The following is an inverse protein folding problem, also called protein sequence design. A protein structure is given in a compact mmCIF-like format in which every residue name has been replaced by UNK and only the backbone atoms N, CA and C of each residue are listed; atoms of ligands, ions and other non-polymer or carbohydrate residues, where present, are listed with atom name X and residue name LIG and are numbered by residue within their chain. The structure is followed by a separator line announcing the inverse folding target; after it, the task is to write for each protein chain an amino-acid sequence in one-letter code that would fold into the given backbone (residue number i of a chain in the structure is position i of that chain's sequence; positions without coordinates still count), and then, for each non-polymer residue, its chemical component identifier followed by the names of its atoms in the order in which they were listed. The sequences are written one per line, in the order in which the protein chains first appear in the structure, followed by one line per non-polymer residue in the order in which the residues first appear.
data_IF_628294690732
#
_entry.id   IF_628294690732
#
_cell.length_a   1.000
_cell.length_b   1.000
_cell.length_c   1.000
_cell.angle_alpha   90.00
_cell.angle_beta   90.00
_cell.angle_gamma   90.00
#
_symmetry.space_group_name_H-M   'P 1'
#
loop_
_entity.id
_entity.type
_entity.pdbx_description
1 polymer ?
#
# COMPACT_ATOMS: atom_id res chain seq x y z
N UNK A 1 -5.89 11.65 4.75
CA UNK A 1 -5.20 11.18 3.58
C UNK A 1 -6.03 10.38 2.44
N UNK A 2 -6.83 9.16 3.13
CA UNK A 2 -7.36 8.21 2.52
C UNK A 2 -8.86 8.47 1.72
N UNK A 3 -9.59 9.43 2.74
CA UNK A 3 -10.46 10.00 2.75
C UNK A 3 -10.33 10.95 1.25
N UNK A 4 -8.99 11.85 0.72
CA UNK A 4 -9.06 12.39 -0.36
C UNK A 4 -9.28 10.99 -1.05
N UNK A 5 -8.48 10.05 -1.04
CA UNK A 5 -8.44 9.01 -2.33
C UNK A 5 -9.51 8.44 -2.72
N UNK A 6 -10.50 8.66 -1.58
CA UNK A 6 -11.94 7.64 -1.77
C UNK A 6 -12.60 8.98 -2.59
N UNK A 7 -12.44 10.06 -2.14
CA UNK A 7 -13.47 11.32 -3.38
C UNK A 7 -12.44 11.57 -4.54
N UNK A 8 -10.97 11.06 -4.80
CA UNK A 8 -10.75 10.84 -6.12
C UNK A 8 -11.02 9.69 -6.75
N UNK A 9 -11.38 8.60 -5.95
CA UNK A 9 -12.29 7.30 -6.94
C UNK A 9 -13.71 7.46 -6.98
N UNK A 10 -14.14 8.04 -6.43
CA UNK A 10 -15.42 8.56 -6.53
C UNK A 10 -16.11 9.60 -7.76
N UNK A 11 -15.07 10.70 -7.67
CA UNK A 11 -15.46 11.53 -8.74
C UNK A 11 -14.58 10.96 -10.15
N UNK A 12 -14.29 9.20 -10.18
CA UNK A 12 -14.25 8.80 -11.58
C UNK A 12 -12.96 8.75 -12.08
N UNK A 13 -12.10 9.09 -11.30
CA UNK A 13 -10.41 9.77 -11.75
C UNK A 13 -10.23 11.02 -12.57
N UNK A 14 -11.10 11.79 -12.26
CA UNK A 14 -11.00 13.05 -13.28
C UNK A 14 -10.06 13.68 -13.10
N UNK A 15 -9.38 14.22 -14.29
CA UNK A 15 -7.63 15.33 -14.64
C UNK A 15 -8.27 16.31 -14.36
N UNK A 16 -9.78 16.98 -14.23
CA UNK A 16 -9.86 18.30 -13.39
C UNK A 16 -9.56 18.49 -11.87
N UNK A 17 -9.62 19.43 -11.60
CA UNK A 17 -9.74 20.36 -10.28
C UNK A 17 -10.31 19.99 -9.66
N UNK A 18 -11.84 19.69 -9.92
CA UNK A 18 -12.94 19.40 -9.02
C UNK A 18 -12.96 18.40 -8.64
N UNK A 19 -12.16 16.54 -8.84
CA UNK A 19 -12.34 15.80 -8.08
C UNK A 19 -12.28 16.43 -6.42
N UNK A 20 -11.66 17.45 -5.66
CA UNK A 20 -11.82 17.88 -4.68
C UNK A 20 -13.01 17.88 -3.97
N UNK A 21 -14.49 18.27 -5.01
CA UNK A 21 -15.53 18.75 -4.87
C UNK A 21 -15.84 20.41 -4.10
N UNK A 22 -16.71 20.73 -3.80
CA UNK A 22 -17.25 21.90 -3.16
C UNK A 22 -16.37 21.50 -1.78
N UNK A 23 -15.68 23.21 -1.42
CA UNK A 23 -14.35 23.33 -0.65
C UNK A 23 -15.12 23.59 0.65
N UNK A 24 -16.99 23.36 0.78
CA UNK A 24 -17.45 24.02 2.13
C UNK A 24 -17.70 21.77 2.45
N UNK A 25 -17.66 21.09 1.65
CA UNK A 25 -18.66 19.59 1.95
C UNK A 25 -17.31 18.83 3.32
N UNK A 26 -17.80 18.57 4.24
CA UNK A 26 -17.24 17.70 5.20
C UNK A 26 -16.53 16.23 4.41
N UNK A 27 -15.45 16.16 4.85
CA UNK A 27 -14.67 14.85 4.75
C UNK A 27 -15.17 13.54 5.41
N UNK A 28 -15.26 12.57 4.62
CA UNK A 28 -16.10 11.12 5.05
C UNK A 28 -15.33 9.93 4.27
N UNK A 29 -15.45 8.77 5.10
CA UNK A 29 -15.01 7.86 4.45
C UNK A 29 -14.56 6.96 5.58
N UNK A 30 -13.23 6.37 5.86
CA UNK A 30 -12.91 6.10 7.39
C UNK A 30 -12.70 7.11 8.30
N UNK A 31 -12.49 6.76 9.44
CA UNK A 31 -12.86 6.92 10.72
C UNK A 31 -11.70 7.79 10.96
N UNK A 32 -11.67 9.06 11.27
CA UNK A 32 -10.23 9.99 11.29
C UNK A 32 -10.89 10.85 12.37
N UNK A 33 -9.94 11.46 13.74
CA UNK A 33 -9.75 12.07 14.66
C UNK A 33 -8.35 12.90 15.17
N UNK A 34 -8.94 14.83 15.56
CA UNK A 34 -7.81 14.66 16.18
C UNK A 34 -7.98 13.84 17.53
N UNK A 35 -6.87 14.18 18.55
CA UNK A 35 -6.83 13.71 19.63
C UNK A 35 -5.41 13.26 19.75
N UNK A 36 -4.53 12.61 21.09
CA UNK A 36 -3.38 11.99 21.48
C UNK A 36 -3.60 10.55 21.29
N UNK A 37 -4.82 10.23 21.13
CA UNK A 37 -5.17 8.57 21.53
C UNK A 37 -5.47 8.14 19.74
N UNK A 38 -5.37 6.63 19.28
CA UNK A 38 -5.78 5.99 18.09
C UNK A 38 -7.18 6.35 17.99
N UNK A 39 -7.14 6.24 16.60
CA UNK A 39 -8.65 5.57 15.61
C UNK A 39 -8.42 4.21 14.95
N UNK A 40 -7.50 3.96 14.53
CA UNK A 40 -7.40 3.18 13.82
C UNK A 40 -6.53 1.94 14.42
N UNK A 41 -7.37 0.45 14.54
CA UNK A 41 -6.95 -0.69 14.78
C UNK A 41 -6.76 -2.13 14.22
N UNK A 42 -5.35 -2.36 14.16
CA UNK A 42 -5.31 -3.72 13.01
C UNK A 42 -5.34 -2.80 10.81
N UNK A 43 -5.69 -3.41 10.20
CA UNK A 43 -5.85 -3.15 8.92
C UNK A 43 -7.52 -2.85 8.29
N UNK A 44 -7.92 -2.04 7.97
CA UNK A 44 -9.03 -1.56 7.22
C UNK A 44 -8.97 -1.68 6.11
N UNK A 45 -10.30 -2.33 5.41
CA UNK A 45 -10.28 -2.16 3.92
C UNK A 45 -11.45 -1.41 3.89
N UNK A 46 -11.32 -0.38 2.77
CA UNK A 46 -12.88 0.35 2.41
C UNK A 46 -13.70 -0.91 1.66
N UNK A 47 -14.94 -0.83 1.74
CA UNK A 47 -15.85 -2.27 1.82
C UNK A 47 -16.27 -2.30 0.37
N UNK A 48 -16.02 -1.54 -0.61
CA UNK A 48 -16.25 -1.26 -2.15
C UNK A 48 -14.92 -1.46 -2.84
N UNK A 49 -14.09 -2.26 -3.74
CA UNK A 49 -13.38 -1.96 -4.18
C UNK A 49 -13.80 -1.01 -5.75
N UNK A 50 -12.67 0.06 -6.45
CA UNK A 50 -13.32 0.75 -6.98
C UNK A 50 -12.82 -0.09 -8.72
N UNK A 51 -13.75 -0.20 -9.40
CA UNK A 51 -13.71 -0.79 -10.77
C UNK A 51 -12.82 0.51 -11.64
N UNK A 52 -11.17 0.24 -12.57
CA UNK A 52 -10.74 1.51 -13.12
C UNK A 52 -10.46 0.58 -14.38
N UNK A 53 -10.42 1.24 -15.43
CA UNK A 53 -9.63 0.91 -17.36
C UNK A 53 -9.18 1.19 -17.36
N UNK A 54 -7.22 0.93 -17.43
CA UNK A 54 -6.09 1.24 -17.74
C UNK A 54 -5.86 1.52 -19.01
N UNK A 55 -5.19 1.99 -19.64
CA UNK A 55 -4.89 3.18 -21.21
C UNK A 55 -5.28 1.55 -22.25
N UNK A 56 -4.54 0.25 -21.70
CA UNK A 56 -4.83 -0.74 -22.83
C UNK A 56 -6.34 -1.53 -22.72
N UNK A 57 -6.92 -0.69 -21.95
CA UNK A 57 -8.10 -1.39 -21.58
C UNK A 57 -8.41 -2.19 -20.63
N UNK A 58 -7.26 -2.78 -20.16
CA UNK A 58 -7.88 -4.01 -18.73
C UNK A 58 -8.38 -3.10 -17.61
N UNK A 59 -9.39 -4.07 -17.40
CA UNK A 59 -10.16 -3.51 -15.98
C UNK A 59 -9.49 -3.78 -14.93
N UNK A 60 -8.97 -3.30 -14.05
CA UNK A 60 -8.33 -3.38 -12.30
C UNK A 60 -9.19 -3.41 -11.42
N UNK A 61 -9.23 -3.63 -10.48
CA UNK A 61 -9.92 -3.45 -9.34
C UNK A 61 -9.09 -2.75 -8.32
N UNK A 62 -9.04 -1.44 -7.73
CA UNK A 62 -8.66 -0.51 -6.65
C UNK A 62 -9.11 -0.84 -5.20
N UNK A 63 -8.41 -1.61 -4.07
CA UNK A 63 -9.00 -1.53 -2.75
C UNK A 63 -8.23 -0.74 -1.83
N UNK A 64 -8.30 0.06 -1.25
CA UNK A 64 -7.71 0.90 -0.16
C UNK A 64 -7.76 0.43 1.15
N UNK A 65 -6.58 0.26 1.81
CA UNK A 65 -6.24 -0.18 3.08
C UNK A 65 -6.04 1.06 4.04
N UNK A 66 -6.24 1.20 5.43
CA UNK A 66 -6.29 2.32 6.40
C UNK A 66 -5.44 1.17 7.01
N UNK A 67 -4.33 1.61 7.68
CA UNK A 67 -3.30 0.61 8.55
C UNK A 67 -3.36 1.36 10.34
N UNK A 68 -3.59 0.35 11.21
CA UNK A 68 -2.48 1.21 12.54
C UNK A 68 -1.26 1.94 12.35
N UNK A 69 -1.19 2.74 12.88
CA UNK A 69 -0.02 3.64 12.99
C UNK A 69 1.07 2.75 13.65
N UNK A 70 1.91 2.92 13.40
CA UNK A 70 3.16 2.07 13.91
C UNK A 70 3.89 2.70 14.89
N UNK A 71 3.89 1.53 16.20
CA UNK A 71 4.86 2.65 17.54
C UNK A 71 4.22 3.30 18.73
N UNK A 72 2.47 2.44 18.88
CA UNK A 72 1.66 3.25 19.57
C UNK A 72 1.96 2.64 21.12
N UNK A 73 1.81 3.33 21.83
CA UNK A 73 2.08 2.85 23.60
C UNK A 73 0.89 2.21 24.19
N UNK A 74 0.11 1.69 23.59
CA UNK A 74 -0.37 0.26 23.96
C UNK A 74 -0.55 -0.86 23.29
N UNK A 75 0.42 -0.92 22.20
CA UNK A 75 1.38 -2.13 21.30
C UNK A 75 2.23 -2.86 21.28
N UNK A 76 2.74 -3.78 21.30
CA UNK A 76 4.29 -3.91 21.11
C UNK A 76 4.55 -3.72 19.91
N UNK A 77 6.16 -3.54 19.72
CA UNK A 77 6.71 -3.50 18.32
C UNK A 77 6.23 -4.80 17.82
N UNK A 78 6.12 -5.97 17.86
CA UNK A 78 5.66 -7.31 17.54
C UNK A 78 4.13 -6.83 16.13
N UNK A 79 3.37 -6.30 17.28
CA UNK A 79 1.68 -5.88 16.52
C UNK A 79 1.49 -4.95 15.31
N UNK A 80 2.63 -3.90 15.87
CA UNK A 80 2.96 -2.78 14.90
C UNK A 80 4.06 -3.59 13.48
N UNK A 81 4.99 -4.21 13.68
CA UNK A 81 5.44 -4.96 12.85
C UNK A 81 4.57 -5.64 11.65
N UNK A 82 3.91 -6.54 12.49
CA UNK A 82 2.73 -7.59 11.62
C UNK A 82 1.96 -6.97 10.85
N UNK A 83 1.11 -6.53 11.56
CA UNK A 83 0.32 -4.79 10.49
C UNK A 83 1.03 -4.35 9.30
N UNK A 84 2.24 -4.06 9.50
CA UNK A 84 3.45 -3.23 8.55
C UNK A 84 3.79 -4.16 7.29
N UNK A 85 3.80 -6.02 8.29
CA UNK A 85 4.31 -6.95 6.86
C UNK A 85 3.42 -7.19 6.43
N UNK A 86 2.00 -7.39 6.58
CA UNK A 86 0.95 -7.79 6.18
C UNK A 86 0.25 -6.70 5.13
N UNK A 87 0.27 -5.17 5.59
CA UNK A 87 0.08 -4.28 4.65
C UNK A 87 1.35 -4.65 3.83
N UNK A 88 2.26 -4.53 3.45
CA UNK A 88 3.55 -4.25 2.74
C UNK A 88 3.33 -5.44 1.40
N UNK A 89 3.26 -6.53 2.12
CA UNK A 89 3.30 -7.73 1.49
C UNK A 89 1.95 -8.02 0.74
N UNK A 90 0.69 -7.59 0.88
CA UNK A 90 -0.43 -7.42 0.45
C UNK A 90 -0.89 -6.28 -0.65
N UNK A 91 -0.03 -5.04 -0.31
CA UNK A 91 0.02 -3.91 -0.98
C UNK A 91 0.27 -4.16 -2.67
N UNK A 92 0.01 -3.51 -3.53
CA UNK A 92 0.82 -3.01 -4.56
C UNK A 92 2.11 -1.63 -4.24
N UNK A 93 1.25 -0.78 -3.59
CA UNK A 93 1.62 0.69 -3.69
C UNK A 93 1.54 0.59 -1.26
N UNK A 94 2.66 0.72 -1.49
CA UNK A 94 2.68 1.30 0.47
C UNK A 94 3.35 2.46 0.91
N UNK A 95 2.25 3.03 0.90
CA UNK A 95 2.57 4.63 1.60
C UNK A 95 3.10 4.34 3.19
N UNK A 96 4.56 5.07 3.25
CA UNK A 96 4.73 4.95 4.49
C UNK A 96 4.49 6.17 4.72
N UNK A 97 3.52 6.61 5.75
CA UNK A 97 3.16 8.04 6.16
C UNK A 97 4.37 8.41 7.77
N UNK A 98 4.78 9.51 7.38
CA UNK A 98 5.88 9.87 8.42
C UNK A 98 5.55 11.65 8.78
N UNK A 99 5.97 11.83 9.57
CA UNK A 99 5.82 13.57 9.99
C UNK A 99 7.28 14.14 10.33
N UNK A 100 7.45 15.16 9.50
CA UNK A 100 8.38 15.48 9.84
C UNK A 100 9.63 15.54 8.83
N UNK A 101 10.12 14.19 8.84
CA UNK A 101 11.42 14.00 8.19
C UNK A 101 11.72 12.28 7.96
N UNK A 102 12.73 12.25 7.11
CA UNK A 102 13.02 10.51 7.34
C UNK A 102 13.83 10.25 8.10
N UNK A 103 13.81 9.64 9.50
CA UNK A 103 14.39 9.56 10.26
C UNK A 103 15.28 8.00 9.97
N UNK A 104 16.33 7.62 10.55
CA UNK A 104 17.37 6.26 10.55
C UNK A 104 16.91 5.23 11.32
N UNK A 105 15.78 5.76 12.40
CA UNK A 105 14.55 4.68 13.29
C UNK A 105 13.85 4.29 11.92
N UNK A 106 13.30 5.08 11.55
CA UNK A 106 12.28 4.75 10.16
C UNK A 106 12.56 3.91 9.42
N UNK A 107 14.31 3.87 8.86
CA UNK A 107 14.69 3.15 8.04
C UNK A 107 15.07 1.67 8.89
N UNK A 108 15.46 1.61 10.24
CA UNK A 108 15.79 0.29 10.66
C UNK A 108 14.85 -0.40 11.01
N UNK A 109 13.18 0.13 11.36
CA UNK A 109 11.98 0.02 11.25
C UNK A 109 11.82 -1.04 10.32
N UNK A 110 12.10 -0.19 9.25
CA UNK A 110 11.63 -0.81 7.58
C UNK A 110 12.45 -2.60 7.25
N UNK A 111 13.62 -2.36 7.85
CA UNK A 111 14.95 -3.76 7.66
C UNK A 111 14.39 -4.64 8.66
N UNK A 112 13.78 -4.53 9.64
CA UNK A 112 13.01 -5.66 10.76
C UNK A 112 11.99 -6.05 9.88
N UNK A 113 11.03 -5.38 8.98
CA UNK A 113 10.03 -6.14 8.09
C UNK A 113 10.36 -6.45 6.77
N UNK A 114 11.47 -5.83 6.02
CA UNK A 114 12.04 -6.06 5.19
C UNK A 114 12.79 -7.59 4.88
N UNK A 115 13.56 -8.02 6.15
CA UNK A 115 13.98 -9.40 6.56
C UNK A 115 13.40 -10.68 6.15
N UNK A 116 12.12 -10.40 6.22
CA UNK A 116 11.37 -11.40 5.65
C UNK A 116 10.91 -11.67 3.89
N UNK A 117 11.43 -11.06 3.75
CA UNK A 117 11.15 -10.38 1.73
C UNK A 117 12.79 -11.12 0.92
N UNK A 118 13.62 -10.66 2.34
CA UNK A 118 14.93 -11.32 1.79
C UNK A 118 15.56 -12.86 1.52
N UNK A 119 14.51 -13.92 1.83
CA UNK A 119 14.81 -15.09 1.72
C UNK A 119 13.83 -15.37 -0.12
N UNK A 120 12.88 -14.78 -0.15
CA UNK A 120 12.34 -14.52 -1.17
C UNK A 120 13.30 -14.53 -2.30
N UNK A 121 13.65 -13.03 -2.56
CA UNK A 121 14.97 -12.69 -3.57
C UNK A 121 15.49 -14.11 -3.64
N UNK A 122 15.94 -14.89 -2.80
CA UNK A 122 17.14 -15.97 -2.93
C UNK A 122 16.77 -17.17 -3.64
N UNK A 123 15.05 -17.02 -4.09
CA UNK A 123 14.74 -18.49 -4.71
C UNK A 123 13.95 -17.84 -6.25
N UNK A 124 14.13 -16.75 -6.37
CA UNK A 124 13.91 -15.99 -8.11
C UNK A 124 14.76 -14.99 -7.75
N UNK A 125 14.76 -13.99 -9.27
CA UNK A 125 15.79 -12.89 -9.12
C UNK A 125 14.81 -11.39 -9.22
N UNK A 126 13.29 -11.91 -9.03
CA UNK A 126 12.35 -10.69 -8.66
C UNK A 126 12.25 -10.26 -7.37
N UNK A 127 12.01 -9.24 -7.09
CA UNK A 127 12.00 -8.37 -6.10
C UNK A 127 10.37 -8.23 -5.47
N UNK A 128 10.62 -8.33 -4.47
CA UNK A 128 9.42 -9.41 -3.56
C UNK A 128 8.20 -8.23 -3.24
N UNK A 129 8.33 -6.80 -3.38
CA UNK A 129 7.48 -6.20 -3.42
C UNK A 129 7.56 -5.13 -4.36
N UNK A 130 6.67 -4.29 -4.36
CA UNK A 130 6.79 -3.34 -6.14
C UNK A 130 7.36 -1.95 -5.27
N UNK A 131 6.01 -1.29 -5.06
CA UNK A 131 6.12 0.32 -4.72
C UNK A 131 5.84 0.79 -3.44
N UNK A 132 7.05 1.38 -2.65
CA UNK A 132 7.30 2.03 -1.54
C UNK A 132 7.45 3.60 -1.66
N UNK A 133 6.36 4.21 -1.17
CA UNK A 133 6.52 5.48 -1.34
C UNK A 133 6.40 6.45 0.27
N UNK A 134 7.36 6.97 0.66
CA UNK A 134 7.47 7.81 1.50
C UNK A 134 6.69 9.08 1.74
N UNK A 135 5.97 9.31 2.16
CA UNK A 135 5.45 10.21 2.40
C UNK A 135 5.74 11.22 3.93
N UNK A 136 6.43 12.58 3.60
CA UNK A 136 6.67 13.05 4.84
C UNK A 136 5.83 14.10 4.67
N UNK A 137 4.88 14.00 5.52
CA UNK A 137 4.06 15.53 6.32
C UNK A 137 4.97 16.77 6.92
N UNK A 138 4.25 17.62 6.99
CA UNK A 138 4.76 18.91 7.43
C UNK A 138 6.14 18.98 7.14
N UNK A 139 6.53 18.92 6.26
CA UNK A 139 8.12 19.41 5.94
C UNK A 139 8.00 20.54 5.98
N UNK A 140 8.85 21.06 6.61
CA UNK A 140 9.70 22.54 6.84
C UNK A 140 10.77 23.05 6.42
N UNK A 141 11.45 22.35 5.26
CA UNK A 141 12.58 22.65 5.12
C UNK A 141 12.39 22.75 3.21
N UNK A 142 11.26 23.61 2.39
CA UNK A 142 10.67 23.92 1.63
C UNK A 142 11.96 24.41 0.40
N UNK A 143 13.07 25.27 0.98
CA UNK A 143 14.30 25.79 0.61
C UNK A 143 15.50 24.72 0.35
N UNK A 144 15.70 23.56 1.12
CA UNK A 144 15.86 22.57 1.18
C UNK A 144 16.06 21.96 -0.10
N UNK A 145 15.05 21.48 0.33
CA UNK A 145 14.06 20.17 -0.45
C UNK A 145 12.72 20.34 -0.75
N UNK A 146 12.59 21.22 -2.35
CA UNK A 146 11.06 21.20 -2.58
C UNK A 146 9.81 20.26 -2.33
N UNK A 147 8.84 20.85 -2.15
CA UNK A 147 7.61 20.24 -1.73
C UNK A 147 7.15 19.21 -2.84
N UNK A 148 6.52 18.39 -2.87
CA UNK A 148 6.22 17.49 -4.11
C UNK A 148 7.10 16.15 -4.00
N UNK A 149 7.27 15.31 -5.37
CA UNK A 149 7.65 14.21 -6.04
C UNK A 149 9.22 14.80 -6.04
N UNK A 150 9.52 15.49 -6.60
CA UNK A 150 10.89 15.96 -7.21
C UNK A 150 11.65 16.55 -5.78
N UNK A 151 11.98 17.03 -4.71
CA UNK A 151 12.03 17.31 -3.32
C UNK A 151 12.44 16.19 -2.67
N UNK A 152 11.63 15.67 -2.51
CA UNK A 152 11.23 14.10 -1.75
C UNK A 152 12.15 13.40 -2.35
N UNK A 153 12.12 13.23 -4.00
CA UNK A 153 13.25 11.98 -4.77
C UNK A 153 14.33 12.74 -4.10
N UNK A 154 14.92 13.68 -4.22
CA UNK A 154 16.39 14.72 -3.60
C UNK A 154 16.90 13.89 -2.19
N UNK A 155 15.14 14.33 -1.24
CA UNK A 155 15.83 13.86 0.26
C UNK A 155 15.91 12.18 0.29
N UNK A 156 15.32 11.38 -0.61
CA UNK A 156 15.22 10.20 -0.45
C UNK A 156 16.78 9.47 -1.52
N UNK A 157 17.11 10.29 -2.25
CA UNK A 157 18.98 10.14 -2.35
C UNK A 157 20.02 10.46 -1.68
N UNK A 158 19.45 11.34 -1.02
CA UNK A 158 20.51 11.78 0.17
C UNK A 158 20.61 10.85 1.55
N UNK A 159 19.26 10.37 1.90
CA UNK A 159 18.97 9.39 2.81
C UNK A 159 19.27 7.93 2.94
N UNK A 160 19.09 7.73 1.37
CA UNK A 160 19.77 6.12 0.67
C UNK A 160 20.63 5.86 0.51
N UNK A 161 21.73 7.21 0.19
CA UNK A 161 23.39 7.15 -0.09
C UNK A 161 24.03 6.32 0.50
N UNK A 162 24.83 5.29 0.14
CA UNK A 162 25.38 4.94 0.53
C UNK A 162 26.66 5.05 1.06
N UNK A 163 27.88 4.93 1.72
CA UNK A 163 28.73 5.94 2.02
C UNK A 163 29.78 4.87 2.58
N UNK A 164 30.97 4.72 1.97
CA UNK A 164 32.36 3.68 2.84
C UNK A 164 32.54 4.23 4.34
N UNK A 165 32.42 5.46 4.42
CA UNK A 165 33.00 5.59 6.03
C UNK A 165 31.24 5.13 7.30
N UNK A 166 30.25 5.01 6.46
CA UNK A 166 29.31 4.76 7.48
C UNK A 166 29.40 2.87 8.27
N UNK A 167 28.52 3.04 9.82
CA UNK A 167 28.94 1.77 10.12
C UNK A 167 27.84 0.91 9.26
N UNK A 168 28.13 -0.44 9.47
CA UNK A 168 28.50 -1.63 8.31
C UNK A 168 26.22 -1.73 8.27
N UNK A 169 25.94 -1.58 9.63
CA UNK A 169 24.57 -1.71 9.80
C UNK A 169 23.96 -1.09 9.23
N UNK A 170 24.08 0.36 8.98
CA UNK A 170 23.28 1.56 8.05
C UNK A 170 23.28 1.21 6.31
N UNK A 171 24.91 0.68 5.97
CA UNK A 171 24.84 0.35 4.52
C UNK A 171 24.13 -0.55 4.15
N UNK A 172 24.04 -1.86 5.84
CA UNK A 172 23.02 -3.11 5.43
C UNK A 172 21.66 -2.83 4.76
N UNK A 173 20.65 -1.72 5.99
CA UNK A 173 19.25 -1.10 5.72
C UNK A 173 19.75 -0.83 5.12
N UNK A 174 20.09 -0.05 3.82
CA UNK A 174 20.26 0.91 2.61
C UNK A 174 20.14 0.17 1.81
N UNK A 175 20.62 -1.49 1.46
CA UNK A 175 20.96 -2.12 0.22
C UNK A 175 19.63 -2.97 0.29
N UNK A 176 19.09 -3.23 1.53
CA UNK A 176 18.09 -4.39 1.81
C UNK A 176 16.63 -3.34 1.20
N UNK A 177 16.80 -2.24 1.71
CA UNK A 177 15.26 -1.50 1.33
C UNK A 177 15.20 -1.72 -0.33
N UNK A 178 16.53 -1.57 -1.03
CA UNK A 178 16.55 -1.02 -2.33
C UNK A 178 16.51 -2.90 -3.14
N UNK A 179 17.13 -3.80 -2.28
CA UNK A 179 16.94 -4.85 -3.02
C UNK A 179 15.34 -5.38 -2.68
N UNK A 180 14.34 -4.89 -1.92
CA UNK A 180 13.09 -5.37 -1.67
C UNK A 180 11.66 -4.51 -2.52
N UNK A 181 12.03 -3.78 -2.71
CA UNK A 181 11.34 -2.87 -3.57
C UNK A 181 11.69 -2.41 -5.21
N UNK A 182 10.62 -2.76 -5.98
CA UNK A 182 11.19 -2.43 -7.17
C UNK A 182 10.70 -0.97 -7.62
N UNK A 183 10.07 -0.23 -6.89
CA UNK A 183 10.31 1.24 -6.94
C UNK A 183 10.36 1.56 -5.96
N UNK A 184 11.23 2.63 -5.50
CA UNK A 184 11.28 3.57 -3.99
C UNK A 184 10.87 5.32 -4.51
N UNK A 185 10.01 5.85 -4.12
CA UNK A 185 9.70 7.39 -3.90
C UNK A 185 9.63 8.16 -2.73
N UNK A 186 9.66 9.56 -2.67
CA UNK A 186 9.30 10.17 -1.52
C UNK A 186 8.87 11.72 -2.12
N UNK A 187 7.90 11.87 -1.21
CA UNK A 187 6.75 12.62 -1.56
C UNK A 187 6.85 13.66 -0.25
N UNK A 188 7.35 15.35 -0.80
CA UNK A 188 6.80 16.30 0.78
C UNK A 188 5.96 16.55 0.57
N UNK A 189 4.83 16.88 1.78
CA UNK A 189 3.52 17.35 1.64
C UNK A 189 4.04 19.06 2.82
N UNK A 190 4.07 20.07 2.56
CA UNK A 190 3.40 21.12 3.47
C UNK A 190 2.89 20.83 4.77
N UNK A 191 2.56 21.46 6.26
CA UNK A 191 1.64 21.43 6.85
C UNK A 191 0.47 21.87 6.15
N UNK A 192 -1.24 21.26 6.52
CA UNK A 192 -2.39 21.84 6.51
C UNK A 192 -2.66 22.55 6.87
N UNK A 193 -1.92 23.50 7.80
CA UNK A 193 -2.71 24.53 8.47
C UNK A 193 -3.02 24.45 9.74
N UNK A 194 -3.18 25.45 10.66
CA UNK A 194 -3.24 25.14 11.92
C UNK A 194 -4.78 24.80 12.60
N UNK A 195 -5.62 25.50 11.51
CA UNK A 195 -6.78 24.92 11.46
C UNK A 195 -7.02 23.56 11.64
N UNK A 196 -6.50 22.68 10.54
CA UNK A 196 -6.46 21.20 10.59
C UNK A 196 -5.61 20.15 11.95
N UNK A 197 -4.65 20.96 12.53
CA UNK A 197 -4.19 20.20 13.33
C UNK A 197 -4.87 20.66 14.56
N UNK A 198 -5.24 21.76 15.36
CA UNK A 198 -5.59 22.47 16.77
C UNK A 198 -6.92 22.39 17.08
N UNK A 199 -7.72 22.88 15.81
CA UNK A 199 -9.08 22.90 15.79
C UNK A 199 -9.92 21.46 15.93
N UNK A 200 -10.58 21.46 17.28
CA UNK A 200 -11.51 20.28 17.88
C UNK A 200 -12.87 19.39 16.78
N UNK A 201 -12.94 21.10 16.06
CA UNK A 201 -14.23 20.74 15.86
C UNK A 201 -13.94 21.13 14.26
N UNK A 202 -12.50 20.17 13.37
CA UNK A 202 -12.38 20.01 12.33
C UNK A 202 -13.10 19.42 11.61
N UNK A 203 -13.64 19.41 10.64
CA UNK A 203 -14.18 18.02 9.55
C UNK A 203 -13.99 17.96 8.47
N UNK A 204 -12.35 18.02 8.24
CA UNK A 204 -11.95 18.02 7.13
C UNK A 204 -12.15 19.02 5.37
N UNK A 205 -13.60 19.94 5.78
CA UNK A 205 -13.84 21.05 4.83
C UNK A 205 -12.45 21.53 4.28
N UNK A 206 -12.49 21.60 2.84
CA UNK A 206 -11.25 22.47 2.11
C UNK A 206 -10.80 23.41 2.33
N UNK A 207 -11.55 24.04 2.65
CA UNK A 207 -12.29 25.52 2.52
C UNK A 207 -11.06 26.21 4.28
N UNK A 208 -10.90 25.12 4.80
CA UNK A 208 -10.42 25.28 6.21
C UNK A 208 -8.74 24.53 6.51
N UNK A 209 -8.64 24.18 5.16
CA UNK A 209 -7.13 23.56 5.00
C UNK A 209 -6.03 25.17 3.94
N UNK A 210 -4.80 24.77 4.59
CA UNK A 210 -4.17 25.68 4.05
C UNK A 210 -4.01 25.34 2.39
N UNK A 211 -4.15 26.25 1.74
CA UNK A 211 -4.03 26.59 -0.29
C UNK A 211 -3.01 25.70 -0.49
N UNK A 212 -1.50 26.18 0.02
CA UNK A 212 -0.49 25.15 -0.56
C UNK A 212 -0.46 23.89 -0.01
N UNK A 213 -0.75 23.33 0.80
CA UNK A 213 -1.16 21.85 1.14
C UNK A 213 -2.21 21.29 0.19
N UNK A 214 -3.39 22.18 -0.41
CA UNK A 214 -4.29 21.36 -1.27
C UNK A 214 -3.89 21.46 -2.91
N UNK A 215 -2.87 22.55 -2.94
CA UNK A 215 -1.72 22.37 -4.50
C UNK A 215 -1.00 21.06 -4.25
N UNK A 216 -0.16 20.77 -3.20
CA UNK A 216 0.47 19.28 -3.44
C UNK A 216 -0.59 18.15 -3.01
N UNK A 217 -1.65 18.33 -2.68
CA UNK A 217 -2.67 17.06 -2.15
C UNK A 217 -3.41 16.92 -3.62
N UNK A 218 -3.44 18.27 -4.46
CA UNK A 218 -3.84 17.90 -5.98
C UNK A 218 -2.69 17.59 -6.81
N UNK A 219 -1.79 17.08 -6.20
CA UNK A 219 -0.45 15.95 -7.56
C UNK A 219 -0.29 15.37 -6.58
N UNK A 220 -0.36 15.23 -5.26
CA UNK A 220 -0.20 13.92 -4.52
C UNK A 220 -1.21 12.81 -5.12
N UNK A 221 -2.24 13.02 -4.80
CA UNK A 221 -3.65 12.04 -5.36
C UNK A 221 -3.38 11.51 -6.29
N UNK A 222 -3.47 11.69 -7.70
CA UNK A 222 -3.65 11.78 -9.04
C UNK A 222 -2.11 10.65 -9.52
N UNK A 223 -0.98 10.96 -8.15
CA UNK A 223 0.77 10.66 -8.74
C UNK A 223 0.13 8.98 -8.58
N UNK A 224 -0.88 8.66 -7.04
CA UNK A 224 -1.27 7.21 -6.69
C UNK A 224 -1.67 6.75 -7.30
N UNK A 225 -3.26 7.32 -7.93
CA UNK A 225 -4.77 6.46 -8.25
C UNK A 225 -4.80 6.93 -9.52
N UNK A 226 -4.48 7.69 -10.51
CA UNK A 226 -4.28 8.22 -12.21
C UNK A 226 -4.13 6.45 -12.92
N UNK A 227 -5.28 6.43 -14.03
CA UNK A 227 -5.08 4.81 -14.00
C UNK A 227 -3.71 4.63 -14.86
N UNK A 228 -2.94 5.61 -14.73
CA UNK A 228 -1.56 5.44 -15.91
C UNK A 228 -0.42 5.13 -14.33
N UNK A 229 -0.84 5.21 -13.42
CA UNK A 229 0.35 5.21 -12.10
C UNK A 229 -0.53 4.33 -11.38
N UNK A 230 -1.34 3.95 -11.29
CA UNK A 230 -2.10 2.34 -10.90
C UNK A 230 -1.14 1.00 -10.78
N UNK A 231 -0.85 0.61 -10.14
CA UNK A 231 0.94 -0.82 -9.97
C UNK A 231 -1.07 -1.90 -9.64
N UNK A 232 -1.01 -3.03 -10.64
CA UNK A 232 -1.39 -4.01 -10.60
C UNK A 232 -0.56 -5.18 -9.63
N UNK A 233 -1.43 -5.73 -8.11
CA UNK A 233 -0.47 -6.44 -7.25
C UNK A 233 0.45 -7.96 -8.08
N UNK A 234 1.22 -7.86 -8.00
CA UNK A 234 2.02 -8.85 -8.26
C UNK A 234 2.54 -9.78 -7.37
N UNK A 235 2.72 -10.77 -7.50
CA UNK A 235 2.99 -11.98 -5.81
C UNK A 235 4.05 -13.15 -7.31
N UNK A 236 5.52 -13.13 -6.70
CA UNK A 236 6.37 -14.51 -7.61
C UNK A 236 5.82 -14.05 -9.12
N UNK A 237 6.14 -12.27 -10.08
CA UNK A 237 5.95 -11.85 -11.43
C UNK A 237 4.75 -12.74 -12.06
N UNK A 238 3.96 -12.81 -10.85
CA UNK A 238 1.82 -12.66 -11.71
C UNK A 238 1.20 -11.97 -11.08
N UNK A 239 0.30 -11.19 -11.82
CA UNK A 239 -0.70 -10.23 -11.24
C UNK A 239 -1.87 -11.27 -10.20
N UNK A 240 -2.27 -10.54 -9.17
CA UNK A 240 -2.91 -11.02 -8.36
C UNK A 240 -4.30 -10.52 -8.15
N UNK A 241 -5.18 -11.70 -8.64
CA UNK A 241 -6.69 -11.16 -8.90
C UNK A 241 -7.27 -11.11 -7.09
N UNK A 242 -8.54 -10.04 -6.93
CA UNK A 242 -9.14 -9.73 -5.62
C UNK A 242 -9.38 -11.68 -5.04
N UNK A 243 -9.92 -12.74 -5.67
CA UNK A 243 -10.12 -13.80 -4.98
C UNK A 243 -8.49 -14.13 -4.17
N UNK A 244 -7.70 -13.95 -5.11
CA UNK A 244 -6.06 -14.01 -4.77
C UNK A 244 -5.83 -13.82 -3.52
N UNK A 245 -5.84 -12.58 -3.93
CA UNK A 245 -5.02 -11.89 -2.58
C UNK A 245 -6.01 -11.90 -1.23
N UNK A 246 -6.87 -12.64 -1.37
CA UNK A 246 -8.04 -13.03 0.07
C UNK A 246 -7.10 -14.44 0.55
N UNK A 247 -6.88 -15.17 -0.41
CA UNK A 247 -5.85 -16.28 0.19
C UNK A 247 -4.46 -16.01 0.53
N UNK A 248 -3.74 -14.85 -0.24
CA UNK A 248 -3.16 -14.61 0.71
C UNK A 248 -2.90 -14.07 1.51
N UNK A 249 -3.77 -13.42 2.21
CA UNK A 249 -4.29 -12.86 3.27
C UNK A 249 -3.94 -13.97 4.46
N UNK A 250 -5.22 -14.93 4.31
CA UNK A 250 -5.22 -16.15 5.65
C UNK A 250 -4.31 -16.65 5.23
N UNK A 251 -3.55 -16.95 4.37
CA UNK A 251 -1.85 -18.01 4.37
C UNK A 251 -1.38 -16.94 5.75
N UNK A 252 -0.81 -15.75 4.85
CA UNK A 252 -0.26 -14.43 5.64
C UNK A 252 -0.63 -14.42 7.24
N UNK A 253 -1.39 -14.43 7.55
CA UNK A 253 -2.37 -13.91 9.22
C UNK A 253 -2.11 -15.63 9.73
N UNK A 254 -2.31 -16.34 9.40
CA UNK A 254 -1.63 -17.74 9.61
C UNK A 254 -0.33 -17.99 9.92
N UNK A 255 0.61 -17.30 9.51
CA UNK A 255 2.20 -17.66 9.55
C UNK A 255 2.44 -16.59 10.73
N UNK A 256 1.93 -15.59 10.63
CA UNK A 256 2.00 -14.63 11.97
C UNK A 256 1.21 -14.89 13.20
N UNK A 257 0.17 -15.75 13.13
CA UNK A 257 -0.54 -15.89 14.43
C UNK A 257 0.37 -16.76 15.36
N UNK A 258 1.48 -17.29 15.21
CA UNK A 258 2.68 -17.96 16.27
C UNK A 258 3.05 -17.18 17.45
N UNK A 259 3.87 -17.47 18.16
CA UNK A 259 4.05 -16.64 19.21
C UNK A 259 5.08 -15.45 18.67
N UNK A 260 6.37 -16.38 18.06
CA UNK A 260 7.70 -15.51 17.62
C UNK A 260 7.29 -14.97 16.32
N UNK A 261 8.18 -13.66 15.88
CA UNK A 261 8.24 -13.41 14.47
C UNK A 261 8.33 -14.82 13.38
N UNK A 262 7.49 -14.99 12.53
CA UNK A 262 7.92 -16.10 11.41
C UNK A 262 9.04 -15.55 11.21
N UNK A 263 10.01 -16.97 10.89
CA UNK A 263 11.12 -17.19 10.26
C UNK A 263 11.06 -16.37 8.65
N UNK A 264 11.94 -16.00 8.07
CA UNK A 264 11.71 -15.58 6.50
C UNK A 264 11.37 -16.82 5.47
N UNK A 265 11.73 -18.28 6.03
CA UNK A 265 11.95 -19.28 5.72
C UNK A 265 10.10 -19.72 5.23
N UNK A 266 9.95 -20.03 6.55
CA UNK A 266 8.10 -19.72 6.65
C UNK A 266 7.56 -18.99 5.90
N UNK A 267 7.83 -17.85 5.54
CA UNK A 267 7.02 -16.70 4.86
C UNK A 267 7.21 -17.38 3.49
N UNK A 268 8.21 -17.66 2.65
CA UNK A 268 8.74 -18.22 1.41
C UNK A 268 7.72 -18.93 1.10
N UNK A 269 7.48 -19.95 1.92
CA UNK A 269 6.74 -21.68 1.83
C UNK A 269 5.64 -20.89 1.75
N UNK A 270 5.05 -20.47 2.90
CA UNK A 270 4.00 -19.43 2.66
C UNK A 270 3.02 -19.21 1.38
N UNK A 271 4.19 -18.41 0.86
CA UNK A 271 3.76 -17.83 -0.12
C UNK A 271 3.64 -18.39 -1.18
N UNK A 272 4.60 -19.73 -1.33
CA UNK A 272 4.33 -21.14 -2.60
C UNK A 272 3.38 -21.52 -2.16
N UNK A 273 2.79 -21.90 -1.15
CA UNK A 273 1.82 -22.44 -0.77
C UNK A 273 0.91 -21.76 -1.29
N UNK A 274 0.41 -20.48 -0.68
CA UNK A 274 -0.97 -19.50 -1.24
C UNK A 274 -0.70 -19.47 -2.98
N UNK A 275 0.55 -19.33 -3.50
CA UNK A 275 0.23 -19.52 -4.92
C UNK A 275 -0.13 -20.57 -5.61
N UNK A 276 0.26 -21.95 -5.03
CA UNK A 276 -0.38 -23.57 -5.42
C UNK A 276 -1.58 -23.56 -5.57
N UNK A 277 -2.11 -22.82 -4.34
CA UNK A 277 -3.69 -23.14 -3.84
C UNK A 277 -4.39 -22.37 -4.51
N UNK A 278 -3.96 -21.18 -5.06
CA UNK A 278 -4.52 -20.39 -5.68
C UNK A 278 -4.69 -20.82 -7.30
N UNK A 279 -3.55 -21.32 -8.04
CA UNK A 279 -3.35 -22.10 -8.96
C UNK A 279 -4.54 -23.55 -9.45
N UNK A 280 -4.14 -24.02 -8.22
CA UNK A 280 -5.61 -25.71 -8.10
C UNK A 280 -6.69 -24.93 -8.22
N UNK A 281 -7.32 -23.88 -7.62
CA UNK A 281 -8.43 -23.32 -7.13
C UNK A 281 -8.94 -22.72 -8.87
N UNK A 282 -7.91 -21.94 -9.70
CA UNK A 282 -7.91 -21.60 -10.53
C UNK A 282 -8.37 -22.58 -11.79
N UNK A 283 -7.47 -23.46 -11.85
CA UNK A 283 -7.83 -24.76 -12.84
C UNK A 283 -8.79 -25.34 -12.86
N UNK A 284 -9.22 -25.67 -11.34
CA UNK A 284 -10.92 -25.96 -10.76
C UNK A 284 -12.04 -25.53 -11.11
N UNK A 285 -12.20 -23.83 -11.01
CA UNK A 285 -12.61 -23.50 -11.19
C UNK A 285 -13.06 -23.55 -13.01
N UNK A 286 -11.81 -23.30 -13.71
CA UNK A 286 -12.20 -23.12 -15.31
C UNK A 286 -12.75 -24.71 -15.96
N UNK A 287 -12.25 -25.84 -14.82
CA UNK A 287 -12.79 -27.07 -15.59
C UNK A 287 -14.23 -27.24 -15.68
N UNK A 288 -14.87 -26.77 -13.92
CA UNK A 288 -16.07 -26.87 -13.60
C UNK A 288 -16.92 -25.84 -14.31
N UNK A 289 -16.28 -24.63 -14.88
CA UNK A 289 -16.93 -23.84 -15.67
C UNK A 289 -17.43 -24.58 -17.08
N UNK A 290 -16.02 -25.30 -17.69
CA UNK A 290 -16.10 -25.75 -19.28
C UNK A 290 -17.20 -26.61 -19.08
N UNK A 291 -17.09 -28.03 -17.82
CA UNK A 291 -17.87 -28.62 -17.77
C UNK A 291 -19.43 -28.18 -17.99
N UNK A 292 -19.84 -27.40 -16.96
CA UNK A 292 -21.41 -26.55 -16.90
C UNK A 292 -21.88 -26.16 -18.41
N UNK A 293 -21.01 -26.05 -18.77
CA UNK A 293 -20.76 -25.62 -20.46
C UNK A 293 -21.42 -26.67 -21.25
N UNK A 294 -20.86 -27.98 -21.44
CA UNK A 294 -21.13 -29.22 -21.79
C UNK A 294 -21.96 -29.74 -21.35
N UNK A 295 -22.13 -30.36 -20.42
CA UNK A 295 -23.16 -30.95 -19.89
C UNK A 295 -23.06 -30.51 -18.30
N UNK A 296 -23.58 -29.71 -18.40
CA UNK A 296 -24.76 -28.79 -16.71
C UNK A 296 -25.94 -29.03 -16.94
N UNK A 297 -26.30 -29.01 -15.85
CA UNK A 297 -28.13 -29.63 -15.37
C UNK A 297 -28.97 -28.89 -16.76
N UNK A 298 -28.79 -27.69 -17.72
CA UNK A 298 -29.45 -27.15 -18.63
C UNK A 298 -28.98 -27.62 -19.62
N UNK A 299 -28.11 -28.62 -19.97
CA UNK A 299 -27.60 -29.07 -21.42
C UNK A 299 -27.90 -30.04 -21.74
N UNK A 300 -28.49 -30.55 -23.21
CA UNK A 300 -28.91 -32.14 -23.37
C UNK A 300 -27.88 -33.04 -22.99
N UNK A 301 -28.45 -34.27 -22.55
CA UNK A 301 -27.32 -35.83 -22.65
C UNK A 301 -27.01 -35.53 -24.09
N UNK A 302 -25.61 -36.23 -23.41
CA UNK A 302 -24.35 -36.47 -24.01
C UNK A 302 -24.27 -37.71 -24.49
N UNK A 303 -24.65 -38.67 -25.90
CA UNK A 303 -24.31 -39.92 -26.41
C UNK A 303 -23.22 -39.76 -26.70
N UNK A 304 -22.90 -41.13 -26.79
CA UNK A 304 -21.34 -41.36 -27.13
C UNK A 304 -21.94 -41.62 -29.10
N UNK A 305 -20.87 -41.17 -29.62
CA UNK A 305 -21.35 -41.76 -31.12
C UNK A 305 -20.94 -42.86 -31.18
N UNK A 306 -21.83 -43.44 -31.59
CA UNK A 306 -21.45 -45.16 -32.61
C UNK A 306 -20.32 -45.37 -33.32
#
# INVERSE_FOLDING_TARGET
MLNFFLRYLQSGCGTTDDWLGSTDTPLKGFSWRGGSERDTTGILMWSEPFVIKLDDGQEVAIVLMDTQGAFDSEYTVRDSATVFALSTMTSSIQVCNLMHNLQEDNLQVLEIFTENGRLALEATDEKPFQKLLFLIRDWSFPYEHPYGLTGGQSLLEKKLAIKDNQPTQLQRVRRHIRSCFSDIGCYLMPHPGNKVSTNPRFDGRVANIDGEFVDYLKTFVPLMLDPKNVVVKEIGGRQVTGKQLMEYFKVYINVFAGETMPEPKSMLEATAEANNLTAVATVKDTYVASMEDICGGERPFISLPE
#
